data_IF_642426928628
#
_entry.id   IF_642426928628
#
_cell.length_a   1.000
_cell.length_b   1.000
_cell.length_c   1.000
_cell.angle_alpha   90.00
_cell.angle_beta   90.00
_cell.angle_gamma   90.00
#
_symmetry.space_group_name_H-M   'P 1'
#
loop_
_entity.id
_entity.type
_entity.pdbx_description
1 polymer ?
#
# COMPACT_ATOMS: atom_id res chain seq x y z
N UNK A 1 55.86 53.66 -23.45
CA UNK A 1 55.10 52.32 -22.27
C UNK A 1 55.05 52.50 -21.02
N UNK A 2 53.23 52.24 -20.95
CA UNK A 2 52.61 52.90 -19.58
C UNK A 2 52.23 50.88 -19.25
N UNK A 3 51.88 51.26 -18.06
CA UNK A 3 51.75 50.14 -16.89
C UNK A 3 50.04 49.88 -17.03
N UNK A 4 49.66 49.63 -17.08
CA UNK A 4 48.72 48.79 -15.91
C UNK A 4 48.09 47.17 -16.04
N UNK A 5 47.97 46.46 -15.17
CA UNK A 5 47.56 44.93 -15.11
C UNK A 5 46.44 45.05 -14.34
N UNK A 6 45.42 44.09 -14.35
CA UNK A 6 44.06 43.90 -13.41
C UNK A 6 42.80 43.77 -14.18
N UNK A 7 41.89 43.12 -14.19
CA UNK A 7 41.72 41.69 -13.17
C UNK A 7 40.52 40.91 -14.49
N UNK A 8 40.56 39.71 -13.47
CA UNK A 8 39.49 38.90 -13.52
C UNK A 8 40.13 38.01 -14.00
N UNK A 9 40.14 36.90 -13.17
CA UNK A 9 39.56 36.12 -12.59
C UNK A 9 38.84 34.70 -13.76
N UNK A 10 39.41 33.71 -13.82
CA UNK A 10 38.52 32.39 -13.23
C UNK A 10 37.52 32.10 -13.19
N UNK A 11 36.98 30.80 -13.47
CA UNK A 11 37.28 29.75 -12.99
C UNK A 11 36.29 28.40 -14.72
N UNK A 12 36.98 27.65 -14.80
CA UNK A 12 37.22 26.09 -14.70
C UNK A 12 36.09 25.43 -15.41
N UNK A 13 36.71 24.52 -16.24
CA UNK A 13 36.80 23.43 -16.24
C UNK A 13 35.34 22.68 -17.05
N UNK A 14 34.82 22.26 -18.11
CA UNK A 14 34.46 21.09 -18.52
C UNK A 14 33.92 19.66 -17.88
N UNK A 15 32.51 19.79 -17.94
CA UNK A 15 32.35 18.62 -18.30
C UNK A 15 30.80 18.57 -18.93
N UNK A 16 31.23 17.68 -20.31
CA UNK A 16 30.18 17.51 -20.99
C UNK A 16 29.13 15.94 -20.63
N UNK A 17 28.18 15.81 -19.89
CA UNK A 17 27.55 14.50 -19.92
C UNK A 17 26.38 14.99 -20.39
N UNK A 18 26.06 14.05 -21.10
CA UNK A 18 24.56 13.75 -21.48
C UNK A 18 23.76 13.23 -20.18
N UNK A 19 22.18 13.80 -19.83
CA UNK A 19 21.41 13.46 -19.65
C UNK A 19 20.57 13.17 -20.85
N UNK A 20 20.44 11.98 -21.44
CA UNK A 20 19.43 11.25 -21.59
C UNK A 20 18.84 10.81 -20.48
N UNK A 21 17.70 11.86 -19.47
CA UNK A 21 16.54 11.60 -18.42
C UNK A 21 15.76 10.24 -18.87
N UNK A 22 15.92 9.20 -18.54
CA UNK A 22 14.85 8.66 -18.65
C UNK A 22 13.07 9.11 -18.44
N UNK A 23 12.45 8.40 -19.63
CA UNK A 23 11.37 8.35 -19.43
C UNK A 23 10.37 6.96 -18.60
N UNK A 24 10.95 7.10 -17.24
CA UNK A 24 10.53 6.31 -16.40
C UNK A 24 9.24 7.34 -15.59
N UNK A 25 8.17 6.75 -16.43
CA UNK A 25 6.72 7.37 -15.55
C UNK A 25 6.91 7.72 -14.22
N UNK A 26 7.78 7.22 -12.83
CA UNK A 26 7.21 7.38 -11.76
C UNK A 26 5.94 8.09 -11.54
N UNK A 27 5.39 6.62 -11.54
CA UNK A 27 3.69 6.44 -11.10
C UNK A 27 3.98 7.36 -9.72
N UNK A 28 3.71 8.50 -9.18
CA UNK A 28 3.95 8.82 -7.33
C UNK A 28 3.00 7.74 -6.93
N UNK A 29 3.88 7.12 -5.70
CA UNK A 29 3.15 6.32 -4.99
C UNK A 29 2.32 6.82 -4.38
N UNK A 30 0.85 6.75 -4.96
CA UNK A 30 -0.46 7.45 -4.22
C UNK A 30 -0.22 7.00 -2.60
N UNK A 31 -0.59 8.24 -1.89
CA UNK A 31 -0.02 8.37 -0.71
C UNK A 31 -0.57 7.02 0.17
N UNK A 32 0.04 5.85 1.26
CA UNK A 32 -0.27 5.03 1.31
C UNK A 32 -1.53 5.63 2.39
N UNK A 33 -2.76 4.92 2.46
CA UNK A 33 -3.42 5.21 3.70
C UNK A 33 -2.94 4.26 4.86
N UNK A 34 -3.19 4.49 5.95
CA UNK A 34 -3.06 3.08 7.09
C UNK A 34 -4.67 2.32 6.54
N UNK A 35 -4.17 1.05 7.15
CA UNK A 35 -5.57 0.42 6.88
C UNK A 35 -6.78 0.82 7.38
N UNK A 36 -6.36 1.62 9.03
CA UNK A 36 -7.76 2.03 9.46
C UNK A 36 -8.49 2.91 8.92
N UNK A 37 -8.38 3.29 7.55
CA UNK A 37 -8.87 3.97 6.52
C UNK A 37 -9.57 3.04 6.21
N UNK A 38 -9.93 2.22 6.02
CA UNK A 38 -11.25 1.24 5.76
C UNK A 38 -11.65 0.68 6.93
N UNK A 39 -11.86 0.98 7.76
CA UNK A 39 -12.48 0.51 9.54
C UNK A 39 -13.71 0.67 8.94
N UNK A 40 -14.46 -0.87 9.43
CA UNK A 40 -15.23 -1.33 9.91
C UNK A 40 -15.58 -2.79 9.49
N UNK A 41 -17.02 -2.78 9.25
CA UNK A 41 -17.32 -4.45 8.61
C UNK A 41 -17.43 -4.96 7.06
N UNK A 42 -16.48 -5.82 6.71
CA UNK A 42 -16.31 -6.30 5.72
C UNK A 42 -16.89 -8.01 5.37
N UNK A 43 -18.17 -8.05 4.44
CA UNK A 43 -18.17 -9.43 4.32
C UNK A 43 -18.57 -9.83 2.39
N UNK A 44 -18.20 -11.03 2.74
CA UNK A 44 -17.93 -11.41 0.59
C UNK A 44 -19.49 -10.18 -0.07
N UNK A 45 -19.41 -10.55 -1.57
CA UNK A 45 -20.36 -10.04 -2.03
C UNK A 45 -20.91 -11.37 -2.53
N UNK A 46 -20.89 -12.28 -3.02
CA UNK A 46 -21.10 -13.70 -3.12
C UNK A 46 -20.95 -14.67 -1.95
N UNK A 47 -22.20 -14.28 -1.10
CA UNK A 47 -22.75 -15.04 -0.21
C UNK A 47 -23.15 -16.59 -0.35
N UNK A 48 -23.25 -16.91 -1.78
CA UNK A 48 -23.65 -18.43 -1.85
C UNK A 48 -22.11 -19.23 -1.89
N UNK A 49 -20.78 -18.81 -2.23
CA UNK A 49 -19.47 -19.16 -1.78
C UNK A 49 -19.19 -19.84 -0.22
N UNK A 50 -19.08 -21.13 -0.49
CA UNK A 50 -18.70 -21.75 1.44
C UNK A 50 -17.20 -20.93 1.95
N UNK A 51 -16.60 -19.75 1.21
CA UNK A 51 -15.70 -19.47 1.21
C UNK A 51 -15.27 -18.18 1.48
N UNK A 52 -15.06 -17.33 2.24
CA UNK A 52 -14.26 -16.15 2.33
C UNK A 52 -14.93 -16.03 3.99
N UNK A 53 -14.33 -15.67 5.35
CA UNK A 53 -14.74 -15.17 6.24
C UNK A 53 -14.91 -13.52 6.18
N UNK A 54 -16.05 -13.55 7.46
CA UNK A 54 -16.43 -11.76 6.95
C UNK A 54 -15.36 -11.37 8.33
N UNK A 55 -14.48 -9.72 8.37
CA UNK A 55 -13.73 -9.29 9.17
C UNK A 55 -14.26 -7.95 9.63
N UNK A 56 -13.53 -7.09 10.50
CA UNK A 56 -13.89 -6.25 10.71
C UNK A 56 -12.62 -5.33 11.46
N UNK A 57 -12.73 -4.52 10.17
CA UNK A 57 -11.50 -3.26 10.65
C UNK A 57 -11.76 -1.86 11.38
N UNK A 58 -10.31 -2.40 13.33
CA UNK A 58 -10.74 -1.26 14.01
C UNK A 58 -10.39 -0.13 13.26
N UNK A 59 -10.84 0.80 14.24
CA UNK A 59 -10.33 2.46 14.27
C UNK A 59 -9.08 2.41 15.00
N UNK A 60 -8.31 1.74 15.48
CA UNK A 60 -6.58 1.58 15.71
C UNK A 60 -5.90 0.65 14.43
N UNK A 61 -6.85 0.02 13.48
CA UNK A 61 -6.06 -0.72 12.59
C UNK A 61 -6.11 -2.17 12.74
N UNK A 62 -6.60 -2.73 13.97
CA UNK A 62 -6.80 -4.30 13.90
C UNK A 62 -7.71 -4.75 12.98
N UNK A 63 -7.76 -6.04 12.73
CA UNK A 63 -8.36 -6.69 12.28
C UNK A 63 -9.34 -7.85 12.81
N UNK A 64 -10.21 -7.72 13.21
CA UNK A 64 -11.50 -8.80 13.50
C UNK A 64 -11.85 -9.63 13.08
N UNK A 65 -11.22 -10.83 13.05
CA UNK A 65 -11.50 -12.27 12.03
C UNK A 65 -13.09 -12.82 12.46
N UNK A 66 -14.00 -12.92 12.02
CA UNK A 66 -14.95 -13.67 11.92
C UNK A 66 -14.86 -15.45 11.65
N UNK A 67 -14.29 -15.83 12.58
CA UNK A 67 -13.55 -17.06 12.91
C UNK A 67 -13.96 -17.51 14.01
N UNK A 68 -14.36 -19.12 14.37
CA UNK A 68 -14.92 -19.24 15.22
C UNK A 68 -14.07 -19.55 16.64
N UNK A 69 -12.84 -18.63 16.63
CA UNK A 69 -12.16 -18.51 17.62
C UNK A 69 -12.00 -16.67 17.97
N UNK A 70 -12.38 -15.80 17.00
CA UNK A 70 -12.94 -14.73 17.12
C UNK A 70 -11.30 -14.25 16.89
N UNK A 71 -10.65 -14.76 16.40
CA UNK A 71 -9.18 -14.32 16.28
C UNK A 71 -8.53 -13.06 15.55
N UNK A 72 -8.33 -11.46 16.80
CA UNK A 72 -7.62 -10.55 15.91
C UNK A 72 -6.24 -10.40 15.68
N UNK A 73 -5.59 -9.68 14.34
CA UNK A 73 -4.97 -9.41 13.69
C UNK A 73 -4.42 -8.05 14.37
N UNK A 74 -3.22 -7.32 15.35
CA UNK A 74 -2.86 -6.65 16.03
C UNK A 74 -2.58 -5.38 14.49
N UNK A 75 -2.39 -4.29 14.07
CA UNK A 75 -1.82 -4.07 13.37
C UNK A 75 -0.41 -3.78 13.05
N UNK A 76 0.62 -3.79 14.60
CA UNK A 76 1.78 -3.73 13.92
C UNK A 76 2.12 -5.60 13.42
N UNK A 77 0.96 -6.76 13.59
CA UNK A 77 1.39 -7.85 12.36
C UNK A 77 0.60 -7.14 11.22
N UNK A 78 0.44 -6.39 10.75
CA UNK A 78 0.09 -6.35 9.30
C UNK A 78 1.02 -5.57 8.67
N UNK A 79 1.52 -6.32 7.34
CA UNK A 79 2.59 -5.95 6.56
C UNK A 79 1.78 -4.84 5.55
N UNK A 80 2.18 -3.78 5.52
CA UNK A 80 1.98 -2.88 4.35
C UNK A 80 2.22 -2.98 3.33
N UNK A 81 2.24 -3.13 2.28
CA UNK A 81 2.53 -3.48 0.90
C UNK A 81 2.63 -2.28 -0.41
N UNK A 82 2.16 -1.15 0.24
CA UNK A 82 1.88 -0.23 -0.93
C UNK A 82 0.72 -0.59 -1.85
N UNK A 83 0.28 0.78 -2.28
CA UNK A 83 -0.86 0.55 -2.82
C UNK A 83 -2.27 -0.40 -2.36
N UNK A 84 -2.42 0.23 -0.97
CA UNK A 84 -3.71 -0.13 -0.78
C UNK A 84 -4.18 -1.70 -0.28
N UNK A 85 -2.65 -2.18 -0.51
CA UNK A 85 -2.65 -4.11 -0.44
C UNK A 85 -1.83 -3.77 1.15
N UNK A 86 -2.60 -4.64 1.65
CA UNK A 86 -2.16 -5.25 3.45
C UNK A 86 -2.10 -6.33 3.51
N UNK A 87 -1.13 -7.36 4.06
CA UNK A 87 -0.81 -8.58 4.14
C UNK A 87 -0.89 -9.08 5.25
N UNK A 88 -0.84 -10.15 6.14
CA UNK A 88 -1.06 -10.86 7.21
C UNK A 88 -1.31 -12.18 7.16
N UNK A 89 -0.62 -12.73 8.56
CA UNK A 89 -0.48 -14.38 8.32
C UNK A 89 -1.76 -14.81 9.60
N UNK A 90 -2.35 -15.38 9.27
CA UNK A 90 -3.57 -16.36 10.25
C UNK A 90 -3.90 -18.15 9.98
N UNK A 91 -3.64 -18.75 10.88
CA UNK A 91 -3.70 -20.19 11.22
C UNK A 91 -2.51 -20.95 10.39
N UNK A 92 -1.53 -20.02 9.95
CA UNK A 92 -0.73 -20.56 8.73
C UNK A 92 -0.98 -20.07 7.25
N UNK A 93 -2.21 -19.74 7.35
CA UNK A 93 -2.39 -18.95 5.42
C UNK A 93 -2.04 -17.42 5.63
N UNK A 94 -1.81 -17.15 4.80
CA UNK A 94 -1.45 -15.52 4.19
C UNK A 94 -2.19 -15.51 3.83
N UNK A 95 -3.06 -13.92 4.36
CA UNK A 95 -4.39 -13.25 3.28
C UNK A 95 -3.68 -11.48 2.96
N UNK A 96 -4.10 -11.65 1.92
CA UNK A 96 -4.10 -10.35 1.06
C UNK A 96 -5.14 -9.76 1.46
N UNK A 97 -5.38 -8.12 1.58
CA UNK A 97 -6.39 -7.39 1.46
C UNK A 97 -6.20 -6.58 0.24
N UNK A 98 -7.02 -6.40 -0.92
CA UNK A 98 -6.32 -5.56 -1.95
C UNK A 98 -7.81 -4.31 -1.84
N UNK A 99 -7.99 -3.22 -1.45
CA UNK A 99 -8.81 -2.49 -1.56
C UNK A 99 -8.74 -1.45 -2.82
N UNK A 100 -10.09 -1.92 -3.55
CA UNK A 100 -10.19 -0.71 -4.74
C UNK A 100 -10.69 0.55 -4.22
N UNK A 101 -11.59 0.70 -3.10
CA UNK A 101 -11.81 2.14 -2.81
C UNK A 101 -12.11 1.74 -1.20
N UNK A 102 -12.99 2.71 -0.89
CA UNK A 102 -13.65 2.85 1.06
C UNK A 102 -14.56 2.05 0.55
N UNK A 103 -15.48 0.83 -0.22
CA UNK A 103 -16.73 0.25 0.10
C UNK A 103 -16.04 -1.40 -0.79
N UNK A 104 -15.36 -1.30 -1.07
CA UNK A 104 -14.77 -2.54 -2.13
C UNK A 104 -13.30 -2.99 -2.33
N UNK A 105 -13.10 -4.37 -1.18
CA UNK A 105 -12.32 -4.86 -1.31
C UNK A 105 -11.70 -5.92 -2.07
N UNK A 106 -10.96 -6.64 -2.42
CA UNK A 106 -10.50 -8.15 -2.66
C UNK A 106 -9.79 -9.03 -1.93
N UNK A 107 -10.01 -9.51 -1.20
CA UNK A 107 -9.67 -11.09 -0.22
C UNK A 107 -8.92 -11.92 -1.40
N UNK A 108 -7.62 -11.88 -0.70
CA UNK A 108 -6.90 -13.12 -1.64
C UNK A 108 -6.77 -14.07 -0.04
N UNK A 109 -7.16 -15.41 0.07
CA UNK A 109 -6.96 -16.34 0.96
C UNK A 109 -6.20 -17.67 0.06
N UNK A 110 -5.29 -17.84 0.24
CA UNK A 110 -4.90 -19.40 -0.24
C UNK A 110 -5.05 -19.39 -2.02
N UNK A 111 -5.07 -18.26 -2.36
CA UNK A 111 -4.50 -18.36 -3.92
C UNK A 111 -6.24 -17.65 -4.47
N UNK A 112 -7.48 -17.98 -3.52
CA UNK A 112 -8.50 -17.36 -3.91
C UNK A 112 -8.74 -16.06 -3.54
N UNK A 113 -8.94 -15.40 -5.07
CA UNK A 113 -9.98 -14.29 -4.51
C UNK A 113 -11.58 -13.77 -4.35
N UNK A 114 -11.51 -13.14 -3.05
CA UNK A 114 -13.42 -13.23 -3.13
C UNK A 114 -13.20 -11.76 -2.86
N UNK A 115 -14.57 -11.25 -3.53
CA UNK A 115 -15.18 -9.75 -3.59
C UNK A 115 -15.45 -9.65 -2.21
N UNK A 116 -14.91 -8.71 -1.47
CA UNK A 116 -15.69 -8.10 -0.33
C UNK A 116 -16.38 -7.13 -0.52
N UNK A 117 -17.60 -6.59 0.14
CA UNK A 117 -18.08 -5.05 0.27
C UNK A 117 -18.22 -5.03 1.62
N UNK A 118 -18.05 -3.33 1.94
CA UNK A 118 -18.37 -3.39 3.14
C UNK A 118 -19.35 -3.35 3.45
N UNK A 119 -20.38 -3.36 4.90
CA UNK A 119 -21.60 -3.07 5.43
C UNK A 119 -21.27 -2.51 6.88
N UNK A 120 -22.64 -1.73 6.49
CA UNK A 120 -22.53 -0.77 7.84
C UNK A 120 -22.94 -1.57 8.80
#
# INVERSE_FOLDING_TARGET
MTKKILSIAAAIILSSFLMIGCSNKTTDPTPNKGIETYQGNWQPKDTSKPYGGTFTINADGSILMDDSEGTTIQKNQITDKGNEVYEFSIQGYTITLTFKDASNCIMNQGGMNIEMTKVN
#
